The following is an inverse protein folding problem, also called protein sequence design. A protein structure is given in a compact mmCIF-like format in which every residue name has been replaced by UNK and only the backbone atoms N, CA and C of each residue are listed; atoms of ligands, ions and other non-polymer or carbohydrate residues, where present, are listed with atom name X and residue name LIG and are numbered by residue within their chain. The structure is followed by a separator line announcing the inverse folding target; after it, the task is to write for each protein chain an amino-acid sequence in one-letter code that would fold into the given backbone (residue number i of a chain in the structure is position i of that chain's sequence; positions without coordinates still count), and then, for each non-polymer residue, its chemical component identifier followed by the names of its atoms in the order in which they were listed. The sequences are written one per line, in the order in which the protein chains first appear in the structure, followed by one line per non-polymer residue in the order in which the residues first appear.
data_IF_901055256073
#
_entry.id   IF_901055256073
#
_cell.length_a   1.000
_cell.length_b   1.000
_cell.length_c   1.000
_cell.angle_alpha   90.00
_cell.angle_beta   90.00
_cell.angle_gamma   90.00
#
_symmetry.space_group_name_H-M   'P 1'
#
loop_
_entity.id
_entity.type
_entity.pdbx_description
1 polymer ?
#
# COMPACT_ATOMS: atom_id res chain seq x y z
N UNK A 1 13.16 -1.85 5.46
CA UNK A 1 13.16 -2.96 4.37
C UNK A 1 12.70 -4.31 5.81
N UNK A 2 13.38 -3.94 6.79
CA UNK A 2 13.85 -4.42 8.21
C UNK A 2 12.51 -4.41 9.20
N UNK A 3 11.46 -3.46 8.55
CA UNK A 3 10.63 -3.06 9.74
C UNK A 3 9.41 -4.55 9.74
N UNK A 4 9.28 -4.90 8.91
CA UNK A 4 8.23 -5.98 8.65
C UNK A 4 8.98 -7.58 9.13
N UNK A 5 8.57 -7.89 10.49
CA UNK A 5 9.00 -9.19 10.57
C UNK A 5 8.45 -10.82 9.68
N UNK A 6 8.70 -11.44 9.80
CA UNK A 6 8.33 -12.70 8.97
C UNK A 6 7.40 -13.47 9.99
N UNK A 7 6.58 -14.01 9.90
CA UNK A 7 5.22 -14.59 10.50
C UNK A 7 4.77 -15.59 10.19
N UNK A 8 5.07 -16.88 11.32
CA UNK A 8 3.64 -17.63 11.34
C UNK A 8 2.71 -18.17 11.81
N UNK A 9 1.74 -18.16 11.03
CA UNK A 9 0.41 -18.00 11.49
C UNK A 9 -0.35 -19.15 11.32
N UNK A 10 -1.97 -19.46 11.92
CA UNK A 10 -2.95 -20.33 11.81
C UNK A 10 -4.30 -19.84 11.90
N UNK A 11 -5.11 -20.40 12.00
CA UNK A 11 -6.25 -19.84 11.76
C UNK A 11 -7.11 -20.06 13.20
N UNK A 12 -8.10 -18.67 13.78
CA UNK A 12 -8.88 -18.79 14.45
C UNK A 12 -9.76 -18.83 14.86
N UNK A 13 -10.67 -19.27 16.02
CA UNK A 13 -11.98 -19.72 16.43
C UNK A 13 -13.47 -18.69 16.37
N UNK A 14 -12.58 -17.65 15.80
CA UNK A 14 -13.79 -16.39 15.98
C UNK A 14 -14.59 -16.28 14.75
N UNK A 15 -16.00 -15.70 15.33
CA UNK A 15 -16.89 -15.70 14.02
C UNK A 15 -16.28 -14.58 13.14
N UNK A 16 -17.13 -14.74 11.90
CA UNK A 16 -17.12 -13.07 10.85
C UNK A 16 -18.40 -12.52 10.17
N UNK A 17 -18.94 -13.22 11.26
CA UNK A 17 -20.58 -12.12 10.91
C UNK A 17 -20.47 -11.15 11.73
N UNK A 18 -19.80 -10.56 12.01
CA UNK A 18 -19.04 -9.31 12.76
C UNK A 18 -18.80 -8.14 12.13
N UNK A 19 -18.18 -8.97 11.17
CA UNK A 19 -17.32 -8.20 9.78
C UNK A 19 -18.22 -7.53 9.09
N UNK A 20 -19.28 -8.33 8.52
CA UNK A 20 -20.09 -7.79 8.06
C UNK A 20 -21.19 -6.73 8.35
N UNK A 21 -21.61 -6.85 9.80
CA UNK A 21 -22.37 -6.13 10.46
C UNK A 21 -21.75 -4.33 10.28
N UNK A 22 -20.17 -4.50 11.02
CA UNK A 22 -19.43 -3.16 11.06
C UNK A 22 -19.24 -2.89 9.20
N UNK A 23 -19.17 -3.55 8.88
CA UNK A 23 -19.04 -2.61 7.13
C UNK A 23 -20.39 -1.91 7.24
N UNK A 24 -21.53 -2.86 7.19
CA UNK A 24 -23.11 -2.05 7.49
C UNK A 24 -23.27 -0.59 7.67
N UNK A 25 -22.52 -0.83 9.05
CA UNK A 25 -22.35 0.38 9.95
C UNK A 25 -21.42 1.39 9.34
N UNK A 26 -20.45 1.41 9.17
CA UNK A 26 -19.37 1.96 8.54
C UNK A 26 -19.50 3.19 7.64
N UNK A 27 -20.67 2.48 6.72
CA UNK A 27 -21.18 3.25 5.20
C UNK A 27 -21.96 4.01 5.95
N UNK A 28 -22.71 4.20 7.10
CA UNK A 28 -23.82 5.17 7.71
C UNK A 28 -23.34 6.39 8.46
N UNK A 29 -21.79 6.16 8.69
CA UNK A 29 -21.27 6.87 9.25
C UNK A 29 -20.22 7.86 8.92
N UNK A 30 -20.62 8.95 9.23
CA UNK A 30 -19.58 10.08 8.53
C UNK A 30 -18.26 10.77 9.13
N UNK A 31 -17.48 10.81 8.20
CA UNK A 31 -16.29 11.68 8.37
C UNK A 31 -16.09 13.06 8.89
N UNK A 32 -15.83 13.04 9.98
CA UNK A 32 -15.52 14.72 10.49
C UNK A 32 -14.45 15.15 10.20
N UNK A 33 -13.93 16.29 10.19
CA UNK A 33 -12.76 16.81 10.43
C UNK A 33 -12.38 17.21 11.52
N UNK A 34 -11.39 17.00 11.79
CA UNK A 34 -10.07 17.47 12.90
C UNK A 34 -9.47 18.61 12.40
N UNK A 35 -10.00 19.93 13.70
CA UNK A 35 -9.46 21.06 13.12
C UNK A 35 -8.32 21.14 13.17
N UNK A 36 -7.41 21.33 12.46
CA UNK A 36 -6.10 21.38 11.94
C UNK A 36 -4.83 21.60 13.16
N UNK A 37 -3.46 21.76 12.37
CA UNK A 37 -2.62 21.83 13.79
C UNK A 37 -2.74 23.08 14.75
N UNK A 38 -3.63 23.88 14.70
CA UNK A 38 -4.25 24.45 16.04
C UNK A 38 -4.78 23.75 17.18
N UNK A 39 -5.25 22.56 16.45
CA UNK A 39 -6.22 21.59 17.49
C UNK A 39 -4.97 21.17 18.47
N UNK A 40 -3.42 20.74 18.40
CA UNK A 40 -2.82 20.17 19.19
C UNK A 40 -2.28 21.83 20.40
N UNK A 41 -2.03 22.79 19.68
CA UNK A 41 -1.99 24.05 20.89
C UNK A 41 -3.23 23.88 21.33
N UNK A 42 -4.31 24.12 21.13
CA UNK A 42 -5.78 24.42 22.05
C UNK A 42 -6.04 23.36 22.89
N UNK A 43 -5.44 21.87 22.63
CA UNK A 43 -5.83 20.67 23.73
C UNK A 43 -4.78 21.23 24.64
N UNK A 44 -3.26 21.72 24.71
CA UNK A 44 -2.19 21.96 25.60
C UNK A 44 -2.85 22.99 26.41
N UNK A 45 -3.69 23.93 25.58
CA UNK A 45 -4.37 25.21 27.04
C UNK A 45 -5.68 24.76 27.46
N UNK A 46 -6.19 23.52 27.41
CA UNK A 46 -7.84 23.19 27.94
C UNK A 46 -9.03 23.08 27.15
N UNK A 47 -9.04 23.96 25.94
CA UNK A 47 -10.20 24.33 25.28
C UNK A 47 -10.60 22.91 24.82
N UNK A 48 -11.66 22.81 24.85
CA UNK A 48 -12.59 21.53 24.57
C UNK A 48 -12.76 21.33 23.09
N UNK A 49 -12.05 20.61 22.21
CA UNK A 49 -11.98 20.48 20.79
C UNK A 49 -13.69 19.81 20.21
N UNK A 50 -13.89 20.89 19.64
CA UNK A 50 -15.24 20.63 18.63
C UNK A 50 -14.80 19.37 17.40
N UNK A 51 -15.06 18.13 17.89
CA UNK A 51 -14.87 17.09 16.97
C UNK A 51 -16.22 17.07 16.35
N UNK A 52 -16.70 17.14 14.93
CA UNK A 52 -17.49 16.59 14.26
C UNK A 52 -17.23 15.82 13.37
N UNK A 53 -18.88 15.25 12.83
CA UNK A 53 -18.95 14.05 12.41
C UNK A 53 -18.88 12.94 13.37
N UNK A 54 -18.74 11.67 12.91
CA UNK A 54 -19.27 10.47 13.34
C UNK A 54 -17.78 9.57 14.04
N UNK A 55 -16.83 10.18 12.86
CA UNK A 55 -15.63 9.53 13.34
C UNK A 55 -13.97 10.57 12.15
N UNK A 56 -13.39 10.22 13.06
CA UNK A 56 -12.27 11.49 12.89
C UNK A 56 -10.79 10.14 12.22
N UNK A 57 -9.96 10.74 11.34
CA UNK A 57 -9.06 9.95 10.13
C UNK A 57 -8.02 10.53 10.50
N UNK A 58 -6.82 10.08 11.33
CA UNK A 58 -5.63 10.59 10.86
C UNK A 58 -4.83 10.02 9.72
N UNK A 59 -4.54 10.50 8.74
CA UNK A 59 -3.54 10.05 7.44
C UNK A 59 -2.51 9.53 7.54
N UNK A 60 -1.80 10.21 8.63
CA UNK A 60 -0.65 10.52 8.85
C UNK A 60 0.11 9.27 10.13
N UNK A 61 -1.13 9.21 10.71
CA UNK A 61 -1.04 8.13 12.15
C UNK A 61 -1.29 6.84 11.45
N UNK A 62 -1.94 6.68 10.51
CA UNK A 62 -3.03 6.00 10.20
C UNK A 62 -4.02 4.98 11.21
N UNK A 63 -4.74 6.15 11.78
CA UNK A 63 -5.69 5.80 12.87
C UNK A 63 -7.36 6.34 12.28
N UNK A 64 -7.85 5.98 13.35
CA UNK A 64 -9.43 6.38 13.41
C UNK A 64 -10.05 6.43 14.39
N UNK A 65 -10.59 7.43 14.97
CA UNK A 65 -11.15 7.54 15.89
C UNK A 65 -12.42 7.78 16.26
N UNK A 66 -13.47 7.44 17.32
CA UNK A 66 -15.14 7.71 16.72
C UNK A 66 -15.14 8.78 18.06
N UNK A 67 -15.83 9.39 17.46
CA UNK A 67 -16.19 10.94 18.10
C UNK A 67 -17.62 10.13 19.54
N UNK A 68 -17.95 11.23 20.14
CA UNK A 68 -19.30 10.83 20.90
C UNK A 68 -20.47 10.74 20.20
N UNK A 69 -20.23 11.66 19.61
CA UNK A 69 -21.74 11.03 18.53
C UNK A 69 -21.84 9.69 17.42
N UNK A 70 -20.73 9.45 17.00
CA UNK A 70 -20.17 8.48 16.48
C UNK A 70 -20.17 7.10 17.63
N UNK A 71 -19.97 6.93 18.64
CA UNK A 71 -20.06 6.10 19.90
C UNK A 71 -21.75 5.89 19.83
N UNK A 72 -22.44 6.87 19.92
CA UNK A 72 -23.95 6.64 20.33
C UNK A 72 -24.45 5.76 18.94
N UNK A 73 -24.06 6.06 17.35
CA UNK A 73 -24.77 5.93 16.56
C UNK A 73 -24.30 4.09 16.67
N UNK A 74 -22.88 3.52 17.22
CA UNK A 74 -22.98 2.01 17.35
C UNK A 74 -23.18 1.56 18.45
N UNK A 75 -23.78 2.16 19.65
CA UNK A 75 -24.07 1.41 20.59
C UNK A 75 -26.22 1.33 19.95
N UNK A 76 -26.78 2.60 19.35
CA UNK A 76 -27.92 2.58 19.06
C UNK A 76 -28.01 1.27 17.77
N UNK A 77 -26.84 0.77 17.14
CA UNK A 77 -27.10 0.07 15.78
C UNK A 77 -27.00 -1.38 16.09
N UNK A 78 -25.98 -1.61 17.36
CA UNK A 78 -25.73 -3.06 18.16
C UNK A 78 -26.49 -3.34 19.54
N UNK A 79 -28.08 -2.12 20.04
CA UNK A 79 -28.30 -2.45 20.99
C UNK A 79 -27.57 -2.71 22.00
N UNK A 80 -26.52 -1.67 22.40
CA UNK A 80 -25.55 -2.25 23.83
C UNK A 80 -25.89 -0.61 24.55
N UNK A 81 -25.76 -1.21 25.03
CA UNK A 81 -25.73 0.63 26.69
C UNK A 81 -24.11 0.75 26.31
N UNK A 82 -23.32 0.80 26.73
CA UNK A 82 -21.91 0.99 26.53
C UNK A 82 -20.89 0.49 25.70
N UNK A 83 -20.28 1.27 24.77
CA UNK A 83 -19.04 0.32 23.41
C UNK A 83 -18.50 0.52 24.51
N UNK A 84 -17.43 0.89 25.39
CA UNK A 84 -16.16 0.61 26.12
C UNK A 84 -16.64 -0.09 27.11
N UNK A 85 -17.62 -0.90 27.54
CA UNK A 85 -17.58 -2.05 28.34
C UNK A 85 -16.63 -3.33 28.14
N UNK A 86 -16.03 -3.83 28.60
CA UNK A 86 -15.31 -5.24 28.37
C UNK A 86 -15.92 -6.16 27.26
N UNK A 87 -17.53 -6.40 27.20
CA UNK A 87 -17.91 -7.30 26.90
C UNK A 87 -18.07 -6.63 25.28
N UNK A 88 -17.96 -5.25 24.95
CA UNK A 88 -18.23 -4.72 24.03
C UNK A 88 -17.27 -4.27 22.79
N UNK A 89 -15.67 -4.95 23.33
CA UNK A 89 -14.71 -4.49 22.91
C UNK A 89 -14.22 -5.26 21.53
N UNK A 90 -14.68 -6.19 21.18
CA UNK A 90 -14.88 -6.71 19.87
C UNK A 90 -15.79 -5.59 18.70
N UNK A 91 -16.82 -5.21 19.82
CA UNK A 91 -17.84 -4.57 18.81
C UNK A 91 -17.01 -3.29 18.55
N UNK A 92 -16.28 -2.31 19.35
CA UNK A 92 -15.60 -1.70 19.32
C UNK A 92 -14.70 -1.98 18.40
N UNK A 93 -13.37 -2.90 18.59
CA UNK A 93 -12.13 -2.90 17.74
C UNK A 93 -12.50 -3.30 16.32
N UNK A 94 -13.61 -4.13 15.57
CA UNK A 94 -14.06 -4.47 14.57
C UNK A 94 -15.08 -3.41 13.80
N UNK A 95 -15.49 -1.89 14.84
CA UNK A 95 -15.87 -0.80 13.86
C UNK A 95 -14.63 -0.02 13.71
N UNK A 96 -13.69 -0.18 14.16
CA UNK A 96 -12.54 0.71 13.84
C UNK A 96 -11.72 -0.02 12.91
N UNK A 97 -12.07 -1.24 12.77
CA UNK A 97 -11.36 -1.72 11.31
C UNK A 97 -11.97 -1.36 10.23
N UNK A 98 -13.65 -1.56 10.49
CA UNK A 98 -14.27 -0.98 9.23
C UNK A 98 -14.02 0.01 8.49
N UNK A 99 -13.99 0.98 9.17
CA UNK A 99 -13.35 2.70 9.41
C UNK A 99 -12.32 2.64 8.82
N UNK A 100 -11.49 1.96 9.38
CA UNK A 100 -10.09 1.96 8.63
C UNK A 100 -10.33 1.28 7.43
N UNK A 101 -10.69 0.35 7.13
CA UNK A 101 -10.86 0.10 5.77
C UNK A 101 -11.23 0.52 4.54
N UNK A 102 -12.35 0.91 4.93
CA UNK A 102 -13.40 2.29 4.02
C UNK A 102 -12.40 3.53 3.63
N UNK A 103 -11.60 3.74 5.07
CA UNK A 103 -10.56 5.34 4.80
C UNK A 103 -9.60 5.84 4.70
N UNK A 104 -8.66 4.45 4.95
CA UNK A 104 -7.26 4.26 5.09
C UNK A 104 -6.45 2.74 4.11
N UNK A 105 -7.69 2.23 3.58
CA UNK A 105 -7.15 1.51 2.61
C UNK A 105 -8.09 1.11 1.30
N UNK A 106 -7.27 1.47 0.39
CA UNK A 106 -7.36 1.51 -1.19
C UNK A 106 -7.36 0.28 -1.68
N UNK A 107 -8.71 -0.26 -2.71
CA UNK A 107 -8.14 -1.00 -3.76
C UNK A 107 -7.52 -0.35 -4.69
N UNK A 108 -6.57 -1.47 -5.26
CA UNK A 108 -5.47 -1.28 -6.60
C UNK A 108 -4.45 -0.03 -5.74
N UNK A 109 -4.44 -0.12 -4.90
CA UNK A 109 -3.21 0.64 -4.01
C UNK A 109 -2.69 -0.69 -3.14
N UNK A 110 -2.95 -0.89 -2.10
CA UNK A 110 -2.67 -1.29 -1.15
C UNK A 110 -2.98 -2.67 -0.96
N UNK A 111 -3.88 -3.17 -1.95
CA UNK A 111 -4.67 -4.75 -2.48
C UNK A 111 -5.63 -4.49 -3.78
N UNK A 112 -4.94 -5.68 -3.90
CA UNK A 112 -6.28 -5.98 -5.22
C UNK A 112 -7.29 -7.20 -4.77
N UNK A 113 -7.75 -7.50 -5.77
CA UNK A 113 -9.14 -8.59 -5.62
C UNK A 113 -9.41 -9.45 -7.07
N UNK A 114 -8.93 -10.74 -6.77
CA UNK A 114 -8.76 -11.30 -8.08
C UNK A 114 -10.13 -12.01 -8.32
N UNK A 115 -10.44 -12.05 -9.48
CA UNK A 115 -11.63 -12.75 -9.85
C UNK A 115 -12.26 -13.97 -9.31
N UNK A 116 -11.63 -14.72 -8.72
CA UNK A 116 -11.91 -16.00 -7.76
C UNK A 116 -12.50 -15.22 -6.55
N UNK A 117 -12.87 -14.10 -6.24
CA UNK A 117 -12.88 -13.11 -4.86
C UNK A 117 -12.14 -13.16 -3.90
N UNK A 118 -10.56 -12.98 -3.97
CA UNK A 118 -9.87 -13.18 -2.86
C UNK A 118 -9.18 -12.17 -2.94
N UNK A 119 -8.99 -11.29 -1.64
CA UNK A 119 -8.28 -9.83 -1.16
C UNK A 119 -6.56 -9.87 -1.25
N UNK A 120 -5.90 -9.83 -2.14
CA UNK A 120 -4.24 -9.91 -1.91
C UNK A 120 -3.82 -8.86 -1.79
N UNK A 121 -2.88 -8.35 -0.70
CA UNK A 121 -1.82 -7.55 -0.59
C UNK A 121 -0.81 -7.14 -1.95
N UNK A 122 -0.75 -6.28 -1.79
CA UNK A 122 0.29 -5.80 -2.31
C UNK A 122 1.33 -4.53 -1.97
N UNK A 123 2.61 -5.07 -2.59
CA UNK A 123 3.50 -4.87 -1.52
C UNK A 123 4.12 -3.51 -2.00
N UNK A 124 3.94 -2.42 -1.06
CA UNK A 124 4.38 -1.45 -0.97
C UNK A 124 5.48 -0.59 -1.70
N UNK A 125 6.55 -1.33 -1.24
CA UNK A 125 8.01 -1.35 -1.52
C UNK A 125 8.11 -1.57 -3.23
N UNK A 126 7.42 -2.76 -3.53
CA UNK A 126 7.92 -3.87 -4.92
C UNK A 126 6.63 -3.05 -5.97
N UNK A 127 5.49 -3.27 -5.47
CA UNK A 127 4.54 -3.33 -6.16
C UNK A 127 4.34 -4.77 -6.42
N UNK A 128 4.24 -5.54 -5.80
CA UNK A 128 3.70 -7.02 -6.16
C UNK A 128 2.75 -7.74 -4.99
N UNK A 129 1.87 -8.12 -5.75
CA UNK A 129 1.15 -9.57 -4.62
C UNK A 129 1.91 -10.34 -4.40
N UNK A 130 1.76 -10.26 -3.10
CA UNK A 130 2.18 -11.20 -1.79
C UNK A 130 0.96 -12.12 -1.43
N UNK A 131 1.39 -13.12 -2.08
CA UNK A 131 0.39 -14.54 -1.84
C UNK A 131 0.65 -14.84 -0.60
N UNK A 132 -0.52 -15.73 -0.15
CA UNK A 132 -0.74 -15.96 1.17
C UNK A 132 -0.46 -15.54 2.84
N UNK A 133 0.00 -14.03 2.49
CA UNK A 133 0.11 -12.46 3.22
C UNK A 133 -1.38 -12.35 3.82
N UNK A 134 -1.30 -11.77 4.61
CA UNK A 134 -3.20 -11.44 5.51
C UNK A 134 -2.51 -10.48 6.35
N UNK A 135 -3.35 -8.88 6.67
CA UNK A 135 -3.40 -7.96 7.52
C UNK A 135 -3.73 -9.04 8.83
N UNK A 136 -3.06 -8.45 9.50
CA UNK A 136 -3.22 -8.97 11.12
C UNK A 136 -4.42 -8.12 11.92
N UNK A 137 -5.03 -8.27 13.01
CA UNK A 137 -6.22 -8.11 13.74
C UNK A 137 -7.24 -7.64 12.99
N UNK A 138 -7.23 -8.75 12.47
CA UNK A 138 -9.20 -8.12 11.45
C UNK A 138 -9.09 -7.52 10.35
N UNK A 139 -8.29 -6.51 10.03
CA UNK A 139 -8.23 -5.83 9.02
C UNK A 139 -8.15 -6.40 8.05
N UNK A 140 -8.05 -7.64 7.38
CA UNK A 140 -7.88 -8.10 6.01
C UNK A 140 -9.30 -8.53 6.13
N UNK A 141 -10.07 -9.48 7.21
CA UNK A 141 -11.65 -9.50 7.06
C UNK A 141 -12.36 -8.51 7.02
N UNK A 142 -12.30 -7.28 7.42
CA UNK A 142 -13.14 -5.78 7.09
C UNK A 142 -12.64 -5.49 5.82
N UNK A 143 -11.69 -5.68 5.18
CA UNK A 143 -11.17 -5.57 3.96
C UNK A 143 -12.32 -6.53 2.90
N UNK A 144 -12.43 -7.62 3.41
CA UNK A 144 -13.47 -8.30 2.65
C UNK A 144 -14.17 -8.21 2.62
N UNK A 145 -14.80 -7.86 3.70
CA UNK A 145 -16.42 -7.29 4.05
C UNK A 145 -16.57 -6.29 3.31
N UNK A 146 -16.12 -5.12 3.23
CA UNK A 146 -16.12 -3.90 2.36
C UNK A 146 -15.98 -4.25 1.20
N UNK A 147 -15.13 -5.56 0.44
CA UNK A 147 -15.26 -5.83 -1.07
C UNK A 147 -16.54 -6.89 -1.26
N UNK A 148 -17.31 -7.16 -0.40
CA UNK A 148 -18.53 -8.13 -0.62
C UNK A 148 -17.52 -9.36 -1.02
N UNK A 149 -16.53 -9.94 -0.60
CA UNK A 149 -16.00 -11.24 -0.99
C UNK A 149 -16.59 -12.01 0.33
N UNK A 150 -15.85 -13.30 0.42
CA UNK A 150 -16.26 -14.02 1.36
C UNK A 150 -15.18 -13.80 2.56
N UNK A 151 -15.62 -13.29 3.49
CA UNK A 151 -15.03 -13.47 4.78
C UNK A 151 -14.31 -14.77 5.40
N UNK A 152 -12.69 -14.63 5.23
CA UNK A 152 -12.13 -15.89 5.92
C UNK A 152 -11.67 -15.48 7.65
N UNK A 153 -11.75 -16.76 8.11
CA UNK A 153 -11.84 -16.70 9.69
C UNK A 153 -9.97 -15.80 9.59
N UNK A 154 -10.00 -15.27 10.60
CA UNK A 154 -8.97 -14.38 11.34
C UNK A 154 -8.00 -15.29 11.58
N UNK A 155 -6.16 -14.96 10.81
CA UNK A 155 -5.28 -16.15 11.11
C UNK A 155 -4.59 -15.82 13.02
N UNK A 156 -4.34 -16.24 13.73
CA UNK A 156 -3.52 -16.07 14.91
C UNK A 156 -1.94 -15.72 14.52
N UNK A 157 -1.18 -14.86 15.28
CA UNK A 157 0.03 -15.44 15.03
C UNK A 157 0.50 -16.43 16.06
N UNK A 158 1.13 -17.28 15.63
CA UNK A 158 2.07 -18.41 16.22
C UNK A 158 3.50 -18.18 16.76
N UNK A 159 4.11 -17.36 15.99
CA UNK A 159 6.02 -16.57 15.74
C UNK A 159 6.01 -15.78 14.90
N UNK A 160 7.08 -14.87 15.47
CA UNK A 160 7.14 -13.96 14.44
C UNK A 160 8.80 -14.09 15.15
N UNK A 161 9.47 -13.41 13.67
CA UNK A 161 11.09 -12.72 13.91
C UNK A 161 11.59 -11.66 12.93
N UNK A 162 11.95 -10.84 13.40
CA UNK A 162 12.74 -9.76 12.23
C UNK A 162 13.28 -10.47 11.49
N UNK A 163 13.73 -9.39 10.34
CA UNK A 163 15.30 -10.08 9.01
C UNK A 163 16.06 -9.77 10.18
N UNK A 164 16.79 -8.87 11.03
CA UNK A 164 17.87 -8.49 11.36
C UNK A 164 17.98 -9.34 12.55
N UNK A 165 17.10 -10.18 13.36
CA UNK A 165 17.16 -11.33 14.13
C UNK A 165 17.77 -12.75 13.62
N UNK A 166 16.88 -12.87 12.31
CA UNK A 166 16.81 -14.19 11.17
C UNK A 166 18.36 -13.78 10.46
N UNK A 167 19.04 -13.17 9.61
CA UNK A 167 19.96 -13.05 9.19
C UNK A 167 21.24 -13.28 10.06
N UNK A 168 20.80 -12.28 11.63
CA UNK A 168 22.23 -12.30 12.90
C UNK A 168 22.54 -13.72 13.11
N UNK A 169 21.73 -14.84 12.77
CA UNK A 169 22.05 -16.35 13.43
C UNK A 169 22.59 -16.88 12.33
N UNK A 170 23.25 -15.88 11.19
CA UNK A 170 24.19 -16.92 9.90
C UNK A 170 25.83 -16.07 10.65
N UNK A 171 26.75 -17.08 10.24
CA UNK A 171 27.91 -17.11 10.54
C UNK A 171 27.98 -16.25 9.85
N UNK A 172 28.15 -16.11 8.06
CA UNK A 172 28.37 -15.78 6.64
C UNK A 172 27.28 -14.98 6.48
N UNK A 173 27.14 -13.52 5.86
CA UNK A 173 26.22 -12.84 5.43
C UNK A 173 26.87 -11.77 4.56
N UNK A 174 26.02 -12.17 3.27
CA UNK A 174 26.48 -10.95 2.19
C UNK A 174 25.29 -10.43 1.25
N UNK A 175 25.09 -9.52 0.49
CA UNK A 175 24.03 -8.74 -0.06
C UNK A 175 24.61 -7.89 -1.23
N UNK A 176 23.52 -7.47 -2.24
CA UNK A 176 24.08 -6.75 -3.44
C UNK A 176 22.64 -5.90 -3.66
N UNK A 177 22.84 -4.16 -3.48
CA UNK A 177 22.16 -3.80 -3.93
C UNK A 177 22.90 -2.07 -4.70
N UNK A 178 21.99 -1.26 -5.88
CA UNK A 178 22.62 -0.33 -6.56
C UNK A 178 22.43 0.83 -5.29
N UNK A 179 22.05 0.83 -4.32
CA UNK A 179 21.65 1.69 -3.22
C UNK A 179 22.22 1.65 -1.69
N UNK A 180 22.98 0.78 -1.76
CA UNK A 180 23.72 0.30 -0.55
C UNK A 180 24.49 1.17 0.42
N UNK A 181 25.32 2.29 -0.58
CA UNK A 181 26.01 3.07 0.14
C UNK A 181 25.58 4.15 0.77
N UNK A 182 24.21 4.94 0.50
CA UNK A 182 23.90 5.93 1.47
C UNK A 182 23.56 4.98 3.04
N UNK A 183 22.94 3.48 2.84
CA UNK A 183 22.82 3.33 4.17
C UNK A 183 23.83 2.39 4.97
N UNK A 184 25.28 2.80 4.40
CA UNK A 184 26.09 2.15 4.89
C UNK A 184 26.47 1.80 6.68
N UNK A 185 26.04 3.32 7.14
CA UNK A 185 26.10 2.90 8.79
C UNK A 185 24.67 1.98 9.33
N UNK A 186 23.75 1.72 8.59
CA UNK A 186 22.89 1.39 9.27
C UNK A 186 23.56 -0.46 9.00
N UNK A 187 23.83 -0.75 8.19
CA UNK A 187 24.25 -2.00 7.80
C UNK A 187 25.87 -2.22 8.81
N UNK A 188 26.23 -1.75 8.89
CA UNK A 188 27.54 -1.69 9.97
C UNK A 188 26.74 -2.00 11.10
N UNK A 189 25.86 -1.45 11.81
CA UNK A 189 25.36 -0.88 13.32
C UNK A 189 24.78 -2.65 13.53
N UNK A 190 23.66 -2.53 12.28
CA UNK A 190 22.67 -3.54 12.08
C UNK A 190 23.33 -4.98 12.47
N UNK A 191 24.05 -5.15 11.45
CA UNK A 191 24.49 -6.62 10.47
C UNK A 191 25.81 -6.65 10.94
N UNK A 192 26.79 -5.72 11.46
CA UNK A 192 28.11 -5.96 11.29
C UNK A 192 28.92 -6.03 9.61
N UNK A 193 28.64 -5.44 8.60
CA UNK A 193 28.89 -5.40 7.63
C UNK A 193 29.12 -4.54 7.24
N UNK A 194 30.33 -4.30 6.13
CA UNK A 194 31.20 -2.84 5.55
C UNK A 194 30.10 -2.85 4.29
N UNK A 195 30.29 -2.16 3.47
CA UNK A 195 29.40 -1.91 2.05
C UNK A 195 30.41 -1.23 1.00
N UNK A 196 30.97 -1.66 0.32
CA UNK A 196 31.95 -2.25 -0.69
C UNK A 196 31.28 -1.80 -2.00
N UNK A 197 31.65 -0.56 -2.45
CA UNK A 197 31.11 -0.26 -4.23
C UNK A 197 31.93 -0.52 -5.19
N UNK A 198 31.00 -1.73 -5.98
CA UNK A 198 31.97 -1.91 -7.59
C UNK A 198 31.44 -1.48 -8.59
N UNK A 199 32.68 -0.75 -9.03
CA UNK A 199 32.27 0.24 -10.22
C UNK A 199 31.65 -0.67 -11.26
N UNK A 200 30.96 -0.23 -12.08
CA UNK A 200 30.47 -0.26 -13.39
C UNK A 200 31.17 -0.69 -14.45
N UNK A 201 31.34 -2.13 -15.26
CA UNK A 201 32.20 -2.64 -15.96
C UNK A 201 32.79 -1.49 -17.33
N UNK A 202 31.50 -1.12 -17.37
CA UNK A 202 31.76 0.27 -19.11
C UNK A 202 31.36 1.55 -17.83
N UNK A 203 32.02 2.62 -18.85
CA UNK A 203 31.23 4.07 -17.99
C UNK A 203 29.81 4.08 -18.35
N UNK A 204 28.68 4.42 -17.32
CA UNK A 204 27.78 5.02 -17.42
C UNK A 204 27.74 5.83 -18.26
N UNK A 205 26.65 5.73 -19.32
CA UNK A 205 26.19 6.09 -20.23
C UNK A 205 24.83 6.78 -19.98
N UNK A 206 23.83 6.53 -19.24
CA UNK A 206 22.95 7.45 -18.71
C UNK A 206 22.87 8.99 -18.45
N UNK A 207 22.06 9.42 -18.76
CA UNK A 207 22.11 10.70 -18.19
C UNK A 207 20.36 10.99 -17.37
N UNK A 208 20.72 11.42 -16.37
CA UNK A 208 19.73 11.89 -15.58
C UNK A 208 19.25 13.46 -15.96
N UNK A 209 17.80 13.64 -16.31
CA UNK A 209 17.54 14.69 -16.17
C UNK A 209 16.77 15.72 -15.24
N UNK A 210 17.00 16.67 -15.19
CA UNK A 210 16.21 17.42 -13.53
C UNK A 210 14.66 16.86 -13.89
N UNK A 211 14.49 17.24 -12.79
CA UNK A 211 13.10 16.78 -11.98
C UNK A 211 12.02 17.80 -13.31
N UNK A 212 10.97 17.25 -13.42
CA UNK A 212 9.86 18.51 -14.11
C UNK A 212 8.68 18.74 -13.20
N UNK A 213 7.92 19.69 -12.49
CA UNK A 213 7.62 20.07 -11.52
C UNK A 213 6.13 20.78 -12.11
N UNK A 214 5.29 20.11 -11.63
CA UNK A 214 3.66 20.76 -12.55
C UNK A 214 2.84 20.98 -11.31
N UNK A 215 2.05 22.33 -11.89
CA UNK A 215 0.87 22.71 -11.08
C UNK A 215 -0.05 21.80 -10.58
N UNK A 216 -0.74 20.70 -11.24
CA UNK A 216 -1.89 20.24 -11.22
C UNK A 216 -1.21 18.41 -11.72
N UNK A 217 -1.83 17.77 -11.20
CA UNK A 217 -1.77 15.75 -11.42
C UNK A 217 -1.83 15.62 -13.02
N UNK A 218 -3.07 16.39 -13.42
CA UNK A 218 -3.04 15.84 -15.27
C UNK A 218 -2.53 16.64 -15.84
N UNK A 219 -2.10 18.69 -15.54
CA UNK A 219 -0.33 18.41 -16.63
C UNK A 219 0.52 18.13 -16.55
N UNK A 220 1.07 17.31 -15.14
CA UNK A 220 2.23 16.12 -14.92
C UNK A 220 1.39 14.99 -15.98
N UNK A 221 0.31 14.34 -16.24
CA UNK A 221 0.24 13.28 -17.18
C UNK A 221 -0.24 13.37 -17.72
N UNK A 222 -0.74 14.71 -18.65
CA UNK A 222 -0.63 15.03 -20.25
C UNK A 222 1.17 15.30 -20.17
N UNK A 223 1.70 15.48 -19.71
CA UNK A 223 2.98 15.70 -19.98
C UNK A 223 3.72 14.67 -20.35
N UNK A 224 3.42 13.55 -19.39
CA UNK A 224 4.32 12.06 -19.62
C UNK A 224 3.92 11.56 -20.83
N UNK A 225 2.43 11.88 -21.11
CA UNK A 225 1.72 10.93 -22.38
C UNK A 225 2.71 11.44 -23.47
N UNK A 226 2.71 13.17 -23.79
CA UNK A 226 3.68 13.79 -24.54
C UNK A 226 5.15 13.46 -25.10
N UNK A 227 5.80 13.39 -23.58
CA UNK A 227 7.23 12.52 -23.78
C UNK A 227 7.32 11.16 -24.29
N UNK A 228 6.23 10.24 -24.23
CA UNK A 228 6.25 9.41 -24.32
C UNK A 228 5.90 8.90 -25.79
N UNK A 229 5.37 10.15 -26.13
CA UNK A 229 4.76 10.58 -28.16
C UNK A 229 5.71 10.23 -28.66
N UNK A 230 6.86 11.42 -28.05
CA UNK A 230 8.09 12.39 -29.00
C UNK A 230 9.30 10.78 -28.73
N UNK A 231 9.42 10.22 -27.58
CA UNK A 231 10.08 8.95 -27.50
C UNK A 231 9.88 8.02 -28.47
N UNK A 232 8.48 7.65 -28.52
CA UNK A 232 8.47 7.00 -29.15
C UNK A 232 8.56 6.83 -30.95
N UNK A 233 8.29 8.21 -31.51
CA UNK A 233 8.06 8.54 -32.39
C UNK A 233 10.03 8.34 -32.88
N UNK A 234 10.87 8.04 -32.42
CA UNK A 234 11.79 7.84 -32.58
C UNK A 234 12.25 6.69 -32.71
N UNK A 235 10.87 5.85 -32.30
CA UNK A 235 11.69 4.34 -32.29
C UNK A 235 12.22 3.90 -30.88
N UNK A 236 12.78 4.77 -30.15
CA UNK A 236 13.18 4.40 -28.90
C UNK A 236 12.20 3.70 -27.87
N UNK A 237 12.39 2.55 -27.06
CA UNK A 237 12.05 2.12 -26.21
C UNK A 237 11.81 2.87 -24.86
N UNK A 238 10.26 2.99 -24.64
CA UNK A 238 10.21 3.71 -23.33
C UNK A 238 9.74 3.04 -22.10
N UNK A 239 9.74 3.51 -20.41
CA UNK A 239 9.54 3.19 -19.52
C UNK A 239 9.13 3.78 -19.08
N UNK A 240 7.72 3.37 -18.50
CA UNK A 240 7.02 4.64 -17.12
C UNK A 240 6.90 3.94 -16.26
N UNK A 241 7.37 4.53 -15.36
CA UNK A 241 7.03 4.45 -14.18
C UNK A 241 5.99 4.91 -13.12
N UNK A 242 5.36 4.09 -12.27
CA UNK A 242 4.17 4.70 -11.58
C UNK A 242 4.22 4.07 -9.99
N UNK A 243 3.65 4.50 -9.40
CA UNK A 243 4.12 4.68 -7.89
C UNK A 243 2.56 3.44 -7.94
N UNK A 244 1.57 3.75 -8.17
CA UNK A 244 0.41 2.91 -8.06
C UNK A 244 -0.59 2.20 -9.35
N UNK A 245 -1.38 1.44 -8.98
CA UNK A 245 -2.05 0.15 -10.39
C UNK A 245 -2.85 1.58 -10.68
N UNK A 246 -3.51 2.22 -10.10
CA UNK A 246 -4.64 3.16 -10.10
C UNK A 246 -3.88 4.02 -11.36
N UNK A 247 -2.89 4.89 -11.50
CA UNK A 247 -1.57 5.79 -12.31
C UNK A 247 -1.61 4.76 -13.57
N UNK A 248 -1.29 3.63 -13.09
CA UNK A 248 -0.87 2.82 -14.29
C UNK A 248 -2.24 2.37 -15.37
N UNK A 249 -3.10 2.41 -14.62
CA UNK A 249 -4.15 2.30 -15.78
C UNK A 249 -4.88 3.21 -16.01
N UNK A 250 -4.97 4.73 -15.62
CA UNK A 250 -5.16 6.05 -15.81
C UNK A 250 -4.04 6.66 -17.24
N UNK A 251 -3.13 6.14 -17.13
CA UNK A 251 -1.46 6.43 -18.35
C UNK A 251 -2.09 5.64 -19.39
N UNK A 252 -2.32 4.42 -19.43
CA UNK A 252 -2.87 3.67 -20.41
C UNK A 252 -3.79 3.92 -21.49
N UNK A 253 -5.10 4.08 -20.53
CA UNK A 253 -6.19 4.88 -20.88
C UNK A 253 -5.97 6.03 -22.03
N UNK A 254 -4.70 6.50 -21.39
CA UNK A 254 -4.91 8.57 -22.22
C UNK A 254 -3.51 7.91 -23.38
N UNK A 255 -2.81 6.50 -23.14
CA UNK A 255 -1.97 6.49 -23.92
C UNK A 255 -2.93 5.70 -25.56
N UNK A 256 -3.52 4.82 -25.01
CA UNK A 256 -4.92 4.19 -25.72
C UNK A 256 -5.36 5.24 -26.45
N UNK A 257 -5.66 6.21 -25.97
CA UNK A 257 -6.61 7.31 -26.75
C UNK A 257 -5.56 8.26 -27.66
N UNK A 258 -4.17 8.28 -27.58
CA UNK A 258 -3.10 8.58 -28.74
C UNK A 258 -2.98 7.67 -29.49
N UNK A 259 -3.44 6.36 -29.48
CA UNK A 259 -2.86 5.30 -30.47
C UNK A 259 -1.56 4.95 -30.45
N UNK A 260 -1.36 4.81 -29.22
CA UNK A 260 0.23 3.88 -28.75
C UNK A 260 0.06 2.88 -28.23
N UNK A 261 0.43 1.50 -28.66
CA UNK A 261 0.68 0.03 -28.70
C UNK A 261 1.16 0.25 -27.45
N UNK A 262 1.10 -0.23 -25.85
CA UNK A 262 1.47 -0.42 -24.90
C UNK A 262 1.38 -1.82 -24.38
N UNK A 263 2.59 -1.75 -23.28
CA UNK A 263 1.88 -2.72 -22.37
C UNK A 263 1.94 -2.64 -21.08
N UNK A 264 1.29 -3.09 -20.11
CA UNK A 264 0.79 -2.58 -18.82
C UNK A 264 1.50 -3.43 -17.44
N UNK A 265 2.66 -3.11 -16.87
CA UNK A 265 2.96 -4.42 -15.67
C UNK A 265 2.78 -3.69 -14.18
N UNK A 266 1.53 -4.44 -13.80
CA UNK A 266 1.52 -3.98 -12.41
C UNK A 266 0.90 -5.63 -11.39
N UNK A 267 0.49 -5.43 -11.12
CA UNK A 267 0.08 -6.39 -9.84
C UNK A 267 -1.48 -7.44 -10.07
N UNK A 268 -1.85 -6.97 -11.23
CA UNK A 268 -3.19 -7.34 -11.56
C UNK A 268 -2.85 -8.21 -12.56
N UNK A 269 -1.11 -8.02 -13.76
CA UNK A 269 -0.97 -8.53 -14.47
C UNK A 269 0.36 -9.49 -14.30
N UNK A 270 0.67 -9.93 -12.59
CA UNK A 270 1.49 -10.55 -12.56
C UNK A 270 2.24 -11.21 -13.18
N UNK A 271 1.08 -12.42 -13.37
CA UNK A 271 1.74 -14.09 -13.97
C UNK A 271 2.11 -13.53 -15.87
N UNK A 272 2.20 -12.34 -16.10
CA UNK A 272 2.67 -12.19 -17.51
C UNK A 272 4.48 -11.35 -17.80
N UNK A 273 4.73 -11.26 -16.17
CA UNK A 273 5.18 -10.64 -16.16
C UNK A 273 6.76 -10.82 -16.80
N UNK A 274 7.29 -11.83 -16.68
CA UNK A 274 8.07 -11.96 -17.82
C UNK A 274 8.23 -12.01 -19.17
N UNK A 275 6.88 -12.08 -20.05
CA UNK A 275 6.61 -11.91 -21.46
C UNK A 275 6.77 -10.30 -21.62
N UNK A 276 6.09 -9.72 -20.47
CA UNK A 276 6.29 -8.34 -20.80
C UNK A 276 7.62 -7.81 -20.58
N UNK A 277 8.65 -8.16 -19.76
CA UNK A 277 10.11 -7.74 -19.33
C UNK A 277 10.62 -7.95 -20.48
N UNK A 278 10.72 -9.09 -21.21
CA UNK A 278 11.38 -9.32 -22.15
C UNK A 278 11.06 -8.75 -23.53
N UNK A 279 9.98 -8.13 -23.92
CA UNK A 279 9.69 -7.41 -24.79
C UNK A 279 9.78 -5.82 -24.36
N UNK A 280 10.30 -5.26 -23.27
CA UNK A 280 10.61 -3.80 -22.92
C UNK A 280 11.52 -3.41 -23.21
N UNK A 281 12.49 -3.74 -23.84
CA UNK A 281 13.82 -3.32 -24.60
C UNK A 281 13.78 -3.16 -25.86
N UNK A 282 12.64 -3.85 -26.38
CA UNK A 282 12.44 -3.87 -28.07
C UNK A 282 12.39 -2.66 -28.48
N UNK A 283 12.77 -2.38 -30.33
CA UNK A 283 12.48 -1.10 -30.56
C UNK A 283 10.69 -0.74 -30.60
N UNK A 284 10.90 0.55 -30.67
CA UNK A 284 9.01 1.41 -30.66
C UNK A 284 8.22 0.37 -28.89
N UNK A 285 8.73 -0.33 -28.12
CA UNK A 285 8.22 -0.34 -27.06
C UNK A 285 7.94 0.48 -25.99
N UNK A 286 6.69 0.20 -25.79
CA UNK A 286 6.07 1.10 -25.06
C UNK A 286 5.96 0.27 -23.29
N UNK A 287 6.28 0.65 -22.05
CA UNK A 287 5.69 -0.57 -20.91
C UNK A 287 5.38 0.49 -20.10
N UNK A 288 4.52 0.73 -19.62
CA UNK A 288 3.91 1.18 -18.18
C UNK A 288 4.19 0.18 -17.17
N UNK A 289 4.68 0.73 -15.54
CA UNK A 289 5.20 -0.22 -14.96
C UNK A 289 5.01 0.55 -13.34
N UNK A 290 4.34 -0.44 -12.72
CA UNK A 290 4.38 -0.17 -11.60
C UNK A 290 5.88 -0.49 -10.78
N UNK A 291 5.97 0.11 -8.79
CA UNK A 291 7.42 -0.06 -8.28
C UNK A 291 7.72 -1.57 -8.59
N UNK A 292 7.14 -2.46 -9.38
CA UNK A 292 7.57 -4.12 -10.14
C UNK A 292 8.76 -4.32 -10.80
N UNK A 293 8.82 -3.11 -11.76
CA UNK A 293 10.25 -3.33 -12.69
C UNK A 293 11.09 -2.67 -12.29
N UNK A 294 11.11 -2.03 -10.68
CA UNK A 294 12.47 -0.81 -9.97
C UNK A 294 12.99 -2.24 -9.28
N UNK A 295 12.57 -2.89 -9.21
CA UNK A 295 13.48 -3.91 -7.68
C UNK A 295 13.56 -5.86 -8.40
N UNK A 296 14.82 -5.71 -8.49
CA UNK A 296 14.93 -7.37 -8.70
C UNK A 296 14.35 -7.66 -10.08
N UNK A 297 14.43 -7.38 -11.19
CA UNK A 297 13.66 -7.53 -12.64
C UNK A 297 14.45 -6.83 -13.55
N UNK A 298 15.44 -7.89 -14.31
CA UNK A 298 16.09 -7.49 -15.24
C UNK A 298 15.83 -7.14 -16.83
N UNK A 299 15.58 -5.54 -17.03
CA UNK A 299 15.48 -5.13 -18.38
C UNK A 299 16.18 -5.65 -19.41
#
# INVERSE_FOLDING_TARGET
EARTPLIISGQSGKSTALYEACDVLAKQLERGEASGEFSKMNAIMGEEIEETGDFIVDEKEKTVNLTEDGVKKVEKFFHIENLADPENLEIQHNIILALRAHNLMFRDQDYVVTPDGEVMIVDEFTGRIMPGRRYSDGLHQAIEAKEHVKVRRESKTLATITFQNLFNKYDKKSGMTGTAITEEKEFRDIYGMDVVEIPTNRPVQRVDLEDAVYKTKNEKYEAVVEAVKEAHATGQPVLVGTITIEVSELLSKMLKKEGIKHNVLNAKYHEQEAAIVADAGLHGAVTIATNMAGRGTDI
#
